data_IF_734091871967
#
_entry.id   IF_734091871967
#
_cell.length_a   1.000
_cell.length_b   1.000
_cell.length_c   1.000
_cell.angle_alpha   90.00
_cell.angle_beta   90.00
_cell.angle_gamma   90.00
#
_symmetry.space_group_name_H-M   'P 1'
#
loop_
_entity.id
_entity.type
_entity.pdbx_description
1 polymer ?
#
# COMPACT_ATOMS: atom_id res chain seq x y z
N UNK A 1 -5.07 16.28 -0.19
CA UNK A 1 -3.45 16.08 -0.46
C UNK A 1 -3.68 14.77 -1.15
N UNK A 2 -2.42 14.80 -2.08
CA UNK A 2 -1.93 14.06 -3.40
C UNK A 2 -1.80 12.66 -2.63
N UNK A 3 -2.19 11.22 -2.29
CA UNK A 3 -1.52 10.47 -2.02
C UNK A 3 -0.71 9.29 -2.74
N UNK A 4 -1.37 9.59 -4.17
CA UNK A 4 -0.16 8.83 -5.03
C UNK A 4 0.81 9.89 -5.42
N UNK A 5 2.12 9.43 -5.38
CA UNK A 5 3.15 9.66 -6.16
C UNK A 5 3.66 8.80 -7.42
N UNK A 6 4.19 9.24 -8.01
CA UNK A 6 4.70 8.68 -9.46
C UNK A 6 6.35 9.38 -9.93
N UNK A 7 7.01 8.27 -10.08
CA UNK A 7 8.66 7.97 -10.21
C UNK A 7 8.65 8.21 -12.19
N UNK A 8 9.08 9.03 -13.22
CA UNK A 8 9.43 9.02 -14.15
C UNK A 8 10.52 8.76 -14.20
N UNK A 9 10.67 8.64 -15.51
CA UNK A 9 12.02 8.19 -16.21
C UNK A 9 12.32 8.69 -17.50
N UNK A 10 12.30 9.79 -18.93
CA UNK A 10 12.29 9.75 -19.95
C UNK A 10 10.59 10.35 -20.35
N UNK A 11 9.86 10.82 -19.32
CA UNK A 11 8.74 10.76 -19.71
C UNK A 11 8.18 9.08 -19.53
N UNK A 12 8.46 7.92 -19.38
CA UNK A 12 7.76 6.92 -18.45
C UNK A 12 7.50 6.62 -17.10
N UNK A 13 6.70 6.56 -16.41
CA UNK A 13 5.83 5.88 -15.37
C UNK A 13 7.04 4.50 -15.11
N UNK A 14 7.61 4.60 -14.27
CA UNK A 14 8.89 3.25 -13.30
C UNK A 14 8.44 2.94 -11.98
N UNK A 15 7.80 3.71 -11.46
CA UNK A 15 7.33 3.27 -10.11
C UNK A 15 6.18 4.33 -9.88
N UNK A 16 5.03 3.86 -8.88
CA UNK A 16 3.91 4.20 -8.20
C UNK A 16 3.99 4.06 -6.75
N UNK A 17 4.17 5.19 -6.44
CA UNK A 17 3.30 4.35 -4.86
C UNK A 17 2.45 5.36 -3.91
N UNK A 18 1.49 4.83 -3.39
CA UNK A 18 0.86 5.46 -2.61
C UNK A 18 1.40 5.73 -0.87
N UNK A 19 0.91 6.75 -0.51
CA UNK A 19 0.93 7.05 0.97
C UNK A 19 -0.22 7.53 1.73
N UNK A 20 -0.69 6.71 2.53
CA UNK A 20 -2.11 7.00 3.16
C UNK A 20 -1.93 7.56 4.60
N UNK A 21 -1.96 8.75 4.90
CA UNK A 21 -1.99 9.73 5.95
C UNK A 21 -3.49 9.10 6.84
N UNK A 22 -3.45 8.95 8.38
CA UNK A 22 -4.11 8.67 9.42
C UNK A 22 -5.69 8.91 9.60
N UNK A 23 -5.99 10.03 7.98
CA UNK A 23 -7.49 10.51 8.02
C UNK A 23 -8.53 10.11 6.72
N UNK A 24 -7.62 8.72 6.36
CA UNK A 24 -8.28 8.43 5.08
C UNK A 24 -8.79 7.26 5.49
N UNK A 25 -10.48 6.99 4.98
CA UNK A 25 -11.66 6.24 5.47
C UNK A 25 -12.11 6.07 3.78
N UNK A 26 -12.30 4.33 3.72
CA UNK A 26 -13.00 3.67 2.73
C UNK A 26 -14.53 4.19 3.02
N UNK A 27 -15.03 4.72 1.74
CA UNK A 27 -16.51 4.88 1.79
C UNK A 27 -16.95 4.17 0.55
N UNK A 28 -17.59 3.25 1.19
CA UNK A 28 -18.38 1.78 -0.40
C UNK A 28 -19.44 2.66 -0.70
N UNK A 29 -20.20 3.43 0.23
CA UNK A 29 -21.21 3.97 -0.46
C UNK A 29 -20.76 5.66 -1.39
N UNK A 30 -20.39 5.95 -1.08
CA UNK A 30 -19.35 7.30 -1.96
C UNK A 30 -19.07 6.13 -3.82
N UNK A 31 -18.33 4.97 -3.57
CA UNK A 31 -17.74 4.51 -4.72
C UNK A 31 -18.93 3.89 -5.59
N UNK A 32 -19.76 3.69 -5.04
CA UNK A 32 -21.25 3.08 -5.22
C UNK A 32 -21.82 4.49 -6.09
N UNK A 33 -22.19 5.35 -5.26
CA UNK A 33 -23.10 6.61 -5.74
C UNK A 33 -21.55 7.06 -7.32
N UNK A 34 -20.53 6.96 -6.81
CA UNK A 34 -19.75 7.48 -8.36
C UNK A 34 -19.98 7.24 -9.47
N UNK A 35 -19.93 5.34 -9.53
CA UNK A 35 -20.03 4.85 -10.17
C UNK A 35 -21.80 4.72 -10.85
N UNK A 36 -22.52 5.02 -10.10
CA UNK A 36 -23.85 5.05 -10.95
C UNK A 36 -24.54 6.49 -11.24
N UNK A 37 -23.57 7.47 -10.43
CA UNK A 37 -23.41 8.78 -11.94
C UNK A 37 -22.60 8.89 -12.68
N UNK A 38 -21.34 7.89 -12.65
CA UNK A 38 -21.30 7.74 -14.61
C UNK A 38 -21.20 6.83 -14.69
N UNK A 39 -22.26 5.93 -14.93
CA UNK A 39 -22.61 4.56 -15.35
C UNK A 39 -21.45 3.49 -15.69
N UNK A 40 -20.99 3.95 -14.73
CA UNK A 40 -19.37 2.47 -14.60
C UNK A 40 -20.52 1.54 -14.20
N UNK A 41 -20.45 0.42 -14.63
CA UNK A 41 -20.85 -1.09 -14.10
C UNK A 41 -19.88 -1.02 -12.70
N UNK A 42 -20.26 -1.43 -12.18
CA UNK A 42 -19.14 -2.27 -10.63
C UNK A 42 -18.92 -3.45 -10.85
N UNK A 43 -17.93 -3.52 -10.42
CA UNK A 43 -16.79 -5.05 -11.48
C UNK A 43 -16.94 -6.47 -10.09
N UNK A 44 -17.01 -7.47 -10.27
CA UNK A 44 -17.66 -8.93 -10.08
C UNK A 44 -16.84 -8.58 -8.68
N UNK A 45 -15.64 -8.35 -8.85
CA UNK A 45 -14.21 -8.18 -7.78
C UNK A 45 -14.48 -7.27 -6.74
N UNK A 46 -15.99 -6.63 -6.63
CA UNK A 46 -15.87 -4.96 -5.59
C UNK A 46 -16.44 -5.81 -4.67
N UNK A 47 -16.98 -6.98 -4.58
CA UNK A 47 -16.82 -7.48 -3.19
C UNK A 47 -15.42 -7.47 -2.05
N UNK A 48 -14.86 -8.73 -2.99
CA UNK A 48 -13.83 -8.73 -2.52
C UNK A 48 -12.97 -7.12 -1.97
N UNK A 49 -12.61 -6.63 -2.47
CA UNK A 49 -12.30 -5.14 -3.28
C UNK A 49 -12.55 -4.22 -1.57
N UNK A 50 -13.50 -4.19 -1.37
CA UNK A 50 -14.68 -3.09 -0.72
C UNK A 50 -14.10 -4.13 0.81
N UNK A 51 -14.01 -5.33 0.86
CA UNK A 51 -13.27 -6.00 2.30
C UNK A 51 -12.20 -5.79 2.57
N UNK A 52 -11.14 -5.74 1.68
CA UNK A 52 -9.99 -5.15 2.09
C UNK A 52 -9.93 -4.11 2.41
N UNK A 53 -10.63 -2.97 1.39
CA UNK A 53 -10.08 -1.76 1.51
C UNK A 53 -10.61 -1.39 3.25
N UNK A 54 -11.72 -1.88 3.49
CA UNK A 54 -12.47 -1.59 5.06
C UNK A 54 -11.77 -2.17 5.87
N UNK A 55 -11.01 -3.36 5.95
CA UNK A 55 -9.97 -3.90 6.77
C UNK A 55 -8.71 -3.01 6.74
N UNK A 56 -8.11 -2.70 5.83
CA UNK A 56 -7.07 -1.64 5.64
C UNK A 56 -6.86 -0.44 6.13
N UNK A 57 -8.50 0.35 5.89
CA UNK A 57 -8.93 1.50 6.53
C UNK A 57 -9.99 2.08 7.12
N UNK A 58 -10.57 1.13 7.47
CA UNK A 58 -11.30 1.07 8.72
C UNK A 58 -11.68 0.88 9.48
N UNK A 59 -10.97 -0.57 9.92
CA UNK A 59 -11.06 -1.25 10.89
C UNK A 59 -10.30 -0.81 12.23
N UNK A 60 -8.86 -0.05 12.03
CA UNK A 60 -7.80 0.44 12.71
C UNK A 60 -8.25 1.82 13.15
N UNK A 61 -8.90 1.92 14.13
CA UNK A 61 -9.87 3.12 14.93
C UNK A 61 -8.79 3.96 15.43
N UNK A 62 -8.03 3.91 15.08
CA UNK A 62 -6.70 5.41 15.26
C UNK A 62 -5.17 4.70 14.42
N UNK A 63 -4.93 5.89 13.01
CA UNK A 63 -3.46 6.22 12.98
C UNK A 63 -2.46 5.49 12.59
N UNK A 64 -2.58 4.58 11.45
CA UNK A 64 -1.56 4.14 11.19
C UNK A 64 -1.45 4.64 9.64
N UNK A 65 0.00 5.57 9.53
CA UNK A 65 0.90 6.35 7.87
C UNK A 65 0.80 4.52 7.40
N UNK A 66 0.08 4.97 5.76
CA UNK A 66 0.16 3.71 5.29
C UNK A 66 1.46 3.86 3.84
N UNK A 67 1.88 2.57 3.71
CA UNK A 67 2.59 3.09 1.85
C UNK A 67 2.38 1.97 1.43
N UNK A 68 2.59 1.79 0.40
CA UNK A 68 2.72 1.06 -0.85
C UNK A 68 3.54 1.41 -2.12
N UNK A 69 4.18 0.39 -2.71
CA UNK A 69 5.11 1.03 -3.48
C UNK A 69 4.95 -0.28 -4.64
N UNK A 70 5.12 -0.14 -5.74
CA UNK A 70 5.20 -0.49 -7.10
C UNK A 70 6.11 -0.06 -7.68
N UNK A 71 7.27 -1.17 -8.67
CA UNK A 71 8.05 -0.56 -9.50
C UNK A 71 8.18 -1.09 -10.72
N UNK A 72 8.32 -0.92 -11.90
CA UNK A 72 8.42 -1.60 -13.38
C UNK A 72 9.62 -2.13 -12.76
N UNK A 73 9.83 -3.72 -13.36
CA UNK A 73 10.75 -4.71 -13.32
C UNK A 73 11.59 -4.16 -14.36
N UNK A 74 11.98 -3.76 -14.95
CA UNK A 74 12.85 -3.55 -15.96
C UNK A 74 13.39 -2.24 -15.19
N UNK A 75 13.11 -1.73 -14.06
CA UNK A 75 13.58 -0.56 -13.33
C UNK A 75 14.06 -1.09 -11.79
N UNK A 76 13.83 -2.73 -11.69
CA UNK A 76 14.25 -2.68 -10.49
C UNK A 76 15.77 -3.20 -10.38
N UNK A 77 16.22 -2.88 -9.11
CA UNK A 77 17.25 -2.76 -8.56
C UNK A 77 18.31 -1.62 -8.86
N UNK A 78 17.18 -0.46 -9.60
CA UNK A 78 18.18 1.04 -10.16
C UNK A 78 17.83 2.20 -8.85
N UNK A 79 17.90 1.79 -7.58
CA UNK A 79 17.33 2.63 -6.33
C UNK A 79 15.53 3.33 -6.62
N UNK A 80 14.76 3.19 -7.36
CA UNK A 80 13.40 3.69 -7.81
C UNK A 80 12.44 3.34 -6.84
N UNK A 81 12.69 2.00 -5.94
CA UNK A 81 11.65 1.61 -4.86
C UNK A 81 12.38 2.45 -3.04
N UNK A 82 14.14 2.19 -3.20
CA UNK A 82 14.50 2.84 -2.47
C UNK A 82 14.22 4.93 -1.91
N UNK A 83 14.47 5.46 -3.54
CA UNK A 83 14.36 6.37 -3.53
C UNK A 83 12.87 7.03 -2.68
N UNK A 84 11.38 6.31 -3.39
CA UNK A 84 9.97 6.49 -3.01
C UNK A 84 10.16 5.87 -1.56
N UNK A 85 10.53 5.05 -0.78
CA UNK A 85 10.51 4.72 0.35
C UNK A 85 10.73 6.15 1.55
N UNK A 86 12.28 6.53 0.66
CA UNK A 86 13.22 7.40 1.19
C UNK A 86 11.91 8.54 1.46
N UNK A 87 11.25 8.85 0.73
CA UNK A 87 10.09 9.85 0.48
C UNK A 87 9.29 9.90 1.32
N UNK A 88 8.48 8.92 1.44
CA UNK A 88 7.75 8.77 2.41
C UNK A 88 7.89 8.32 3.69
N UNK A 89 8.99 8.02 4.22
CA UNK A 89 9.93 8.29 5.14
C UNK A 89 9.68 9.85 5.67
N UNK A 90 10.52 10.90 4.85
CA UNK A 90 10.34 12.22 5.09
C UNK A 90 9.14 12.74 5.39
N UNK A 91 8.20 12.50 4.99
CA UNK A 91 6.67 12.93 4.55
C UNK A 91 6.04 12.13 5.95
N UNK A 92 6.19 11.17 6.62
CA UNK A 92 5.66 10.59 7.85
C UNK A 92 6.00 11.48 9.08
N UNK A 93 7.56 12.06 8.94
CA UNK A 93 7.80 13.11 10.05
C UNK A 93 8.36 12.23 11.13
N UNK A 94 7.62 12.19 12.60
CA UNK A 94 7.64 11.19 13.83
C UNK A 94 6.78 10.27 13.88
N UNK A 95 5.60 10.20 12.88
CA UNK A 95 4.92 9.11 12.71
C UNK A 95 5.18 7.76 12.14
N UNK A 96 5.22 6.89 13.02
CA UNK A 96 5.29 5.20 12.24
C UNK A 96 4.34 5.07 11.07
N UNK A 97 5.24 4.67 10.38
CA UNK A 97 4.89 3.34 8.83
C UNK A 97 4.16 2.48 9.17
N UNK A 98 3.23 1.78 8.37
CA UNK A 98 3.14 0.74 8.46
C UNK A 98 2.80 -0.10 6.87
N UNK A 99 3.09 -1.43 6.91
CA UNK A 99 3.02 -1.81 4.94
C UNK A 99 2.69 -3.56 5.93
N UNK A 100 2.16 -4.05 4.26
CA UNK A 100 1.91 -5.24 4.36
C UNK A 100 2.69 -6.02 3.22
N UNK A 101 3.17 -6.63 3.62
CA UNK A 101 4.02 -7.60 2.54
C UNK A 101 4.07 -9.32 2.41
N UNK A 102 3.92 -9.77 0.88
CA UNK A 102 3.46 -11.21 1.08
C UNK A 102 5.04 -11.76 1.57
N UNK A 103 5.25 -13.04 2.31
CA UNK A 103 6.02 -13.34 2.94
C UNK A 103 7.22 -14.13 2.25
N UNK A 104 6.79 -14.47 1.36
CA UNK A 104 8.43 -14.74 -0.15
C UNK A 104 8.48 -13.66 -1.10
N UNK A 105 7.87 -12.05 -0.61
CA UNK A 105 8.83 -11.03 -1.42
C UNK A 105 10.24 -10.43 -0.63
N UNK A 106 11.16 -11.64 -0.81
CA UNK A 106 12.59 -11.28 -0.16
C UNK A 106 12.83 -9.98 -0.42
N UNK A 107 12.66 -9.29 -1.74
CA UNK A 107 13.62 -8.12 -2.27
C UNK A 107 12.62 -6.55 -1.91
N UNK A 108 11.57 -7.22 -1.35
CA UNK A 108 10.65 -6.25 -0.86
C UNK A 108 11.17 -5.91 0.83
N UNK A 109 10.93 -6.86 1.14
CA UNK A 109 11.52 -7.42 2.96
C UNK A 109 12.67 -6.98 2.68
N UNK A 110 13.77 -6.88 2.17
CA UNK A 110 14.63 -6.81 2.42
C UNK A 110 15.22 -4.94 2.00
N UNK A 111 14.34 -4.33 1.47
CA UNK A 111 14.08 -3.20 1.15
C UNK A 111 13.33 -2.63 1.69
N UNK A 112 12.97 -3.17 2.87
CA UNK A 112 12.13 -2.23 4.34
C UNK A 112 13.20 -2.36 5.13
N UNK A 113 13.49 -3.82 5.67
CA UNK A 113 14.32 -3.70 7.11
C UNK A 113 15.56 -2.83 6.69
N UNK A 114 16.04 -2.47 5.39
CA UNK A 114 17.58 -1.70 5.09
C UNK A 114 16.87 -0.11 5.55
N UNK A 115 15.57 0.22 5.79
CA UNK A 115 14.94 1.48 5.95
C UNK A 115 14.66 1.40 7.23
N UNK A 116 14.81 0.38 8.34
CA UNK A 116 14.64 0.33 9.47
C UNK A 116 13.29 0.01 9.97
N UNK A 117 12.62 -0.95 8.66
CA UNK A 117 11.39 -1.72 8.95
C UNK A 117 11.60 -2.88 10.29
N UNK A 118 10.66 -3.12 10.57
CA UNK A 118 10.77 -4.54 11.48
C UNK A 118 9.58 -5.44 11.18
N UNK A 119 9.61 -6.37 11.06
CA UNK A 119 8.16 -7.31 11.24
C UNK A 119 7.58 -7.48 12.88
N UNK A 120 6.10 -7.28 12.28
CA UNK A 120 5.54 -7.41 13.46
C UNK A 120 4.40 -8.28 13.76
N UNK A 121 4.30 -8.49 12.98
CA UNK A 121 3.14 -9.70 12.54
C UNK A 121 3.15 -10.61 11.60
N UNK A 122 2.18 -11.96 11.53
CA UNK A 122 2.46 -13.07 10.37
C UNK A 122 0.93 -13.10 10.19
N UNK A 123 -0.26 -13.25 9.21
CA UNK A 123 -1.05 -13.40 8.91
C UNK A 123 -1.48 -14.05 7.24
N UNK A 124 -2.26 -14.74 7.58
CA UNK A 124 -3.18 -15.44 6.14
C UNK A 124 -3.98 -14.24 5.52
N UNK A 125 -3.51 -13.73 4.21
CA UNK A 125 -4.00 -12.59 3.73
C UNK A 125 -4.33 -12.84 2.08
N UNK A 126 -4.88 -11.70 1.21
CA UNK A 126 -4.41 -12.23 -0.49
C UNK A 126 -3.89 -12.95 -1.05
N UNK A 127 -4.19 -13.44 -1.20
CA UNK A 127 -3.87 -14.43 -2.70
C UNK A 127 -4.15 -13.71 -3.98
N UNK A 128 -5.38 -12.91 -3.95
CA UNK A 128 -5.96 -12.22 -5.23
C UNK A 128 -7.75 -12.66 -5.00
N UNK A 129 -8.28 -12.06 -5.70
CA UNK A 129 -9.84 -12.29 -6.08
C UNK A 129 -9.65 -13.59 -6.34
N UNK A 130 -10.62 -14.99 -6.10
CA UNK A 130 -10.83 -16.34 -6.22
C UNK A 130 -9.50 -16.76 -6.31
N UNK A 131 -8.31 -16.15 -5.49
CA UNK A 131 -7.36 -17.38 -5.34
C UNK A 131 -7.32 -17.35 -3.56
N UNK A 132 -6.78 -18.45 -3.02
CA UNK A 132 -6.19 -19.33 -1.45
C UNK A 132 -5.58 -18.05 -0.63
N UNK A 133 -5.81 -17.64 0.49
CA UNK A 133 -5.09 -16.82 1.13
C UNK A 133 -3.49 -16.86 1.14
N UNK A 134 -2.84 -16.48 1.26
CA UNK A 134 -0.73 -16.60 1.29
C UNK A 134 -0.74 -16.06 2.61
N UNK A 135 0.30 -16.62 3.00
CA UNK A 135 1.33 -15.67 4.31
C UNK A 135 1.71 -14.00 3.58
N UNK A 136 1.24 -13.25 4.61
CA UNK A 136 1.63 -11.82 4.81
C UNK A 136 2.62 -11.74 6.12
N UNK A 137 3.26 -10.78 5.49
CA UNK A 137 4.14 -9.96 6.84
C UNK A 137 3.46 -8.55 6.97
N UNK A 138 3.15 -7.93 8.26
CA UNK A 138 2.79 -6.08 8.86
C UNK A 138 4.67 -6.23 9.14
N UNK A 139 4.59 -5.27 8.65
CA UNK A 139 5.93 -4.51 9.09
C UNK A 139 5.85 -2.90 9.48
N UNK A 140 6.29 -2.57 10.28
CA UNK A 140 6.91 -0.94 11.02
C UNK A 140 7.85 -0.17 11.10
N UNK A 141 8.10 1.27 10.61
CA UNK A 141 9.14 1.72 11.14
C UNK A 141 8.79 2.64 12.17
N UNK A 142 8.72 1.79 13.63
CA UNK A 142 8.98 2.71 14.27
C UNK A 142 9.54 4.09 14.92
N UNK A 143 8.88 4.94 14.99
CA UNK A 143 9.65 6.27 15.48
C UNK A 143 9.65 6.83 16.27
N UNK A 144 10.74 7.02 17.70
CA UNK A 144 10.96 7.55 19.08
C UNK A 144 10.11 9.02 19.27
#
# INVERSE_FOLDING_TARGET
KNNYFIVKKDDKVVGVGGYFSKAIRWDRDHFYRVCLENQIPIPESFGAVNEYLNKTFNLYEDSRNLCNISVDQNFHRKGVASFMLKKFIEMSGQEDIHLTVLADNIPAISLYEKHGFKKTYEFLDYGGYKNDPVMCLEMRLIKN
#
